data_IF_586523032447
#
_entry.id   IF_586523032447
#
_cell.length_a   1.000
_cell.length_b   1.000
_cell.length_c   1.000
_cell.angle_alpha   90.00
_cell.angle_beta   90.00
_cell.angle_gamma   90.00
#
_symmetry.space_group_name_H-M   'P 1'
#
loop_
_entity.id
_entity.type
_entity.pdbx_description
1 polymer ?
#
# COMPACT_ATOMS: atom_id res chain seq x y z
N UNK A 1 4.10 -2.07 15.73
CA UNK A 1 5.41 -2.30 15.08
C UNK A 1 5.05 -2.85 13.67
N UNK A 2 5.00 -2.04 12.59
CA UNK A 2 4.89 -2.06 11.44
C UNK A 2 6.01 -2.87 10.73
N UNK A 3 6.00 -4.34 10.18
CA UNK A 3 7.35 -4.89 9.43
C UNK A 3 7.49 -4.31 8.26
N UNK A 4 8.87 -4.88 7.92
CA UNK A 4 9.20 -3.30 6.32
C UNK A 4 9.00 -4.44 5.61
N UNK A 5 8.41 -3.59 4.25
CA UNK A 5 8.52 -4.19 3.41
C UNK A 5 9.58 -3.74 2.07
N UNK A 6 9.96 -4.32 1.33
CA UNK A 6 11.36 -4.37 0.64
C UNK A 6 10.35 -3.75 -0.75
N UNK A 7 11.00 -2.70 -1.29
CA UNK A 7 10.51 -2.11 -2.48
C UNK A 7 11.55 -2.85 -3.96
N UNK A 8 11.15 -4.33 -3.92
CA UNK A 8 11.89 -5.33 -4.97
C UNK A 8 10.41 -5.42 -5.82
N UNK A 9 11.23 -6.50 -7.23
CA UNK A 9 10.29 -6.35 -8.30
C UNK A 9 9.18 -7.34 -8.04
N UNK A 10 9.33 -8.92 -7.21
CA UNK A 10 8.53 -9.94 -6.41
C UNK A 10 7.39 -9.09 -5.59
N UNK A 11 7.65 -8.01 -5.14
CA UNK A 11 6.76 -7.77 -3.72
C UNK A 11 5.44 -6.48 -4.79
N UNK A 12 6.23 -5.86 -5.83
CA UNK A 12 5.85 -4.99 -6.82
C UNK A 12 4.68 -6.15 -7.45
N UNK A 13 4.95 -7.44 -7.93
CA UNK A 13 3.82 -8.24 -8.69
C UNK A 13 3.15 -9.27 -7.94
N UNK A 14 3.33 -8.62 -6.56
CA UNK A 14 2.31 -9.47 -5.33
C UNK A 14 1.27 -8.25 -5.34
N UNK A 15 1.84 -6.95 -5.96
CA UNK A 15 0.92 -6.15 -4.80
C UNK A 15 -0.48 -5.70 -5.80
N UNK A 16 -1.66 -5.98 -4.97
CA UNK A 16 -2.90 -5.00 -5.53
C UNK A 16 -3.30 -3.55 -5.23
N UNK A 17 -2.43 -2.77 -5.27
CA UNK A 17 -2.74 -1.46 -5.51
C UNK A 17 -3.05 -0.79 -6.45
N UNK A 18 -2.30 -1.41 -7.73
CA UNK A 18 -2.93 -0.84 -8.80
C UNK A 18 -4.22 -1.36 -9.51
N UNK A 19 -4.77 -2.36 -8.78
CA UNK A 19 -6.04 -2.34 -8.99
C UNK A 19 -6.95 -1.95 -7.99
N UNK A 20 -6.80 -1.35 -6.65
CA UNK A 20 -7.46 -0.69 -5.54
C UNK A 20 -8.28 0.14 -5.86
N UNK A 21 -9.47 0.23 -5.86
CA UNK A 21 -10.63 1.43 -5.80
C UNK A 21 -10.15 2.99 -5.31
N UNK A 22 -9.14 2.61 -4.16
CA UNK A 22 -9.01 4.04 -3.61
C UNK A 22 -7.49 4.48 -4.37
N UNK A 23 -6.58 3.88 -5.26
CA UNK A 23 -5.63 4.24 -6.06
C UNK A 23 -6.22 4.39 -7.39
N UNK A 24 -7.58 3.67 -7.85
CA UNK A 24 -7.82 4.45 -9.48
C UNK A 24 -8.49 5.40 -9.03
N UNK A 25 -9.23 5.85 -7.98
CA UNK A 25 -10.45 7.13 -7.82
C UNK A 25 -9.42 8.22 -7.81
N UNK A 26 -8.36 7.73 -7.19
CA UNK A 26 -7.31 9.11 -6.68
C UNK A 26 -6.50 9.90 -7.75
N UNK A 27 -6.32 9.09 -8.82
CA UNK A 27 -5.09 9.53 -9.63
C UNK A 27 -3.97 9.60 -9.42
N UNK A 28 -3.94 8.44 -8.11
CA UNK A 28 -2.26 8.22 -8.01
C UNK A 28 -1.11 7.71 -9.27
N UNK A 29 0.10 7.81 -8.68
CA UNK A 29 0.92 7.23 -9.59
C UNK A 29 1.64 6.46 -9.32
N UNK A 30 1.58 5.96 -7.89
CA UNK A 30 2.84 5.37 -6.86
C UNK A 30 2.37 3.68 -6.80
N UNK A 31 3.20 2.54 -7.28
CA UNK A 31 2.80 1.54 -6.38
C UNK A 31 3.45 1.16 -5.81
N UNK A 32 2.87 -0.04 -4.61
CA UNK A 32 3.23 -0.59 -3.65
C UNK A 32 3.19 0.59 -2.32
N UNK A 33 2.50 1.39 -2.09
CA UNK A 33 2.98 2.30 -0.67
C UNK A 33 3.03 1.82 0.71
N UNK A 34 2.57 0.45 0.49
CA UNK A 34 3.41 0.08 2.23
C UNK A 34 5.05 -0.23 1.94
N UNK A 35 5.30 -0.33 0.94
CA UNK A 35 6.83 -0.36 0.46
C UNK A 35 7.62 1.50 0.43
N UNK A 36 7.07 1.87 -0.58
CA UNK A 36 7.17 2.99 -1.09
C UNK A 36 7.06 4.65 -0.38
N UNK A 37 5.91 4.53 0.22
CA UNK A 37 5.09 5.22 1.36
C UNK A 37 4.10 6.17 -0.03
N UNK A 38 3.56 7.24 0.76
CA UNK A 38 2.09 7.95 0.40
C UNK A 38 3.04 8.97 -0.61
N UNK A 39 2.20 9.16 -1.41
CA UNK A 39 2.41 9.71 -3.14
C UNK A 39 2.02 11.24 -2.56
N UNK A 40 2.78 11.98 -3.28
CA UNK A 40 2.55 13.53 -2.88
C UNK A 40 1.02 14.06 -2.90
N UNK A 41 -0.01 13.45 -3.54
CA UNK A 41 -1.35 13.70 -4.01
C UNK A 41 -2.02 12.84 -2.79
N UNK A 42 -3.09 13.75 -2.40
CA UNK A 42 -3.60 13.27 -1.13
C UNK A 42 -4.89 12.11 -1.81
N UNK A 43 -4.90 10.95 -1.62
CA UNK A 43 -5.78 9.68 -1.72
C UNK A 43 -7.13 10.02 -1.42
N UNK A 44 -8.18 9.85 -1.61
CA UNK A 44 -9.40 9.98 -1.42
C UNK A 44 -10.29 8.43 -1.30
N UNK A 45 -10.30 8.19 0.49
CA UNK A 45 -11.01 7.07 0.75
C UNK A 45 -12.30 5.99 -0.50
N UNK A 46 -11.81 5.09 -1.04
CA UNK A 46 -12.74 4.48 -1.66
C UNK A 46 -13.21 2.75 -1.60
N UNK A 47 -11.87 2.44 -1.37
CA UNK A 47 -12.02 0.86 -0.37
C UNK A 47 -10.58 0.17 -0.52
N UNK A 48 -10.23 -0.65 0.27
CA UNK A 48 -8.85 -1.05 0.45
C UNK A 48 -8.59 -2.57 -0.09
N UNK A 49 -8.10 -3.02 -0.94
CA UNK A 49 -7.87 -4.53 -1.13
C UNK A 49 -6.66 -5.12 -0.47
N UNK A 50 -5.97 -4.01 0.70
CA UNK A 50 -4.86 -4.27 1.39
C UNK A 50 -4.66 -5.69 2.87
N UNK A 51 -6.37 -5.95 3.34
CA UNK A 51 -6.17 -7.26 3.39
C UNK A 51 -6.39 -8.55 2.70
N UNK A 52 -6.36 -8.79 1.07
CA UNK A 52 -6.75 -9.76 0.37
C UNK A 52 -4.92 -9.33 -0.05
N UNK A 53 -4.43 -8.50 0.06
CA UNK A 53 -3.17 -8.35 -0.79
C UNK A 53 -2.22 -9.24 0.08
N UNK A 54 -1.48 -10.29 -1.42
CA UNK A 54 -0.41 -11.44 -0.64
C UNK A 54 0.93 -10.91 0.16
N UNK A 55 1.42 -9.44 -0.50
CA UNK A 55 1.91 -8.57 0.20
C UNK A 55 1.33 -8.00 2.04
N UNK A 56 0.05 -8.05 1.94
CA UNK A 56 -0.09 -7.54 3.28
C UNK A 56 -0.16 -8.48 4.46
N UNK A 57 -0.44 -9.78 3.59
CA UNK A 57 -0.61 -11.19 4.51
C UNK A 57 1.41 -11.73 4.48
N UNK A 58 1.79 -11.42 3.30
CA UNK A 58 3.10 -12.19 3.70
C UNK A 58 4.23 -11.41 4.91
N UNK A 59 4.28 -10.24 4.64
CA UNK A 59 4.88 -9.55 6.08
C UNK A 59 3.84 -8.72 7.21
N UNK A 60 2.34 -9.85 7.27
CA UNK A 60 1.90 -9.81 8.50
C UNK A 60 1.81 -8.45 8.98
N UNK A 61 0.89 -7.29 7.87
CA UNK A 61 1.01 -6.18 8.10
C UNK A 61 -0.29 -6.07 9.10
N UNK A 62 -0.92 -4.96 9.53
CA UNK A 62 -1.97 -4.63 10.59
C UNK A 62 -2.36 -3.61 10.05
N UNK A 63 -1.79 -2.91 9.55
CA UNK A 63 -2.47 -1.15 9.02
C UNK A 63 -2.82 -0.95 7.62
N UNK A 64 -4.35 -0.77 7.30
CA UNK A 64 -4.61 -0.26 6.23
C UNK A 64 -4.48 1.03 5.73
N UNK A 65 -5.09 1.20 4.49
CA UNK A 65 -4.79 2.84 3.55
C UNK A 65 -3.44 3.12 3.39
N UNK A 66 -2.48 2.46 3.08
CA UNK A 66 -1.00 2.70 3.70
C UNK A 66 -0.77 4.03 1.96
N UNK A 67 -1.42 3.72 1.02
CA UNK A 67 -1.84 5.39 0.39
C UNK A 67 -2.14 6.78 1.11
N UNK A 68 -2.47 6.47 1.98
CA UNK A 68 -2.83 7.73 2.73
C UNK A 68 -1.83 8.06 4.44
N UNK A 69 -1.87 6.76 4.91
CA UNK A 69 -1.09 6.60 5.75
C UNK A 69 0.46 6.95 5.84
N UNK A 70 1.27 6.22 4.96
CA UNK A 70 2.46 6.04 4.61
C UNK A 70 2.92 4.66 4.42
N UNK A 71 4.20 4.30 4.55
CA UNK A 71 5.18 2.77 4.44
C UNK A 71 4.84 2.78 6.17
N UNK A 72 4.81 1.49 6.02
CA UNK A 72 4.33 0.01 6.77
C UNK A 72 5.57 0.88 7.67
N UNK A 73 6.70 0.82 8.06
CA UNK A 73 7.59 1.20 9.01
C UNK A 73 7.23 2.80 9.37
N UNK A 74 6.61 3.56 8.98
CA UNK A 74 6.14 4.60 9.19
C UNK A 74 4.69 5.02 10.03
N UNK A 75 4.21 4.09 10.18
CA UNK A 75 3.23 3.81 10.99
C UNK A 75 3.16 2.62 12.52
N UNK A 76 2.81 3.92 13.38
CA UNK A 76 2.86 3.18 14.55
C UNK A 76 1.90 2.69 15.39
#
# INVERSE_FOLDING_TARGET
MGNSVPDNQENMQLCLCPTCPTYKKSNLTSSVFCAKGKPPQKAQAAGCLCPNCPVYKKYSLDQMYYCMQGKSVDIK
#
